data_IF_505631391768
#
_entry.id   IF_505631391768
#
_cell.length_a   1.000
_cell.length_b   1.000
_cell.length_c   1.000
_cell.angle_alpha   90.00
_cell.angle_beta   90.00
_cell.angle_gamma   90.00
#
_symmetry.space_group_name_H-M   'P 1'
#
loop_
_entity.id
_entity.type
_entity.pdbx_description
1 polymer ?
#
# COMPACT_ATOMS: atom_id res chain seq x y z
N UNK A 1 34.75 8.45 19.81
CA UNK A 1 34.31 8.09 21.50
C UNK A 1 33.07 7.46 21.51
N UNK A 2 33.24 6.38 21.91
CA UNK A 2 31.79 5.19 22.01
C UNK A 2 30.74 5.76 23.06
N UNK A 3 29.81 5.75 22.42
CA UNK A 3 28.40 6.44 22.85
C UNK A 3 28.02 5.46 23.74
N UNK A 4 28.24 5.35 25.30
CA UNK A 4 27.44 4.65 26.24
C UNK A 4 26.01 4.75 26.34
N UNK A 5 25.87 3.64 25.87
CA UNK A 5 23.91 3.07 25.55
C UNK A 5 23.43 2.87 27.13
N UNK A 6 22.88 4.17 27.61
CA UNK A 6 22.09 3.69 29.23
C UNK A 6 21.28 2.85 29.11
N UNK A 7 21.37 1.45 30.74
CA UNK A 7 20.96 0.40 30.29
C UNK A 7 18.99 0.79 30.65
N UNK A 8 18.50 0.93 29.90
CA UNK A 8 16.89 1.08 30.02
C UNK A 8 16.25 0.29 30.79
N UNK A 9 15.42 1.47 31.69
CA UNK A 9 15.52 0.64 33.10
C UNK A 9 14.05 -0.24 33.23
N UNK A 10 13.94 -1.13 34.06
CA UNK A 10 13.07 -2.17 33.90
C UNK A 10 11.94 -1.64 33.30
N UNK A 11 11.42 -0.75 33.77
CA UNK A 11 9.80 -0.14 33.27
C UNK A 11 9.96 0.00 31.55
N UNK A 12 10.76 0.64 31.48
CA UNK A 12 11.02 0.33 29.70
C UNK A 12 11.68 -0.60 29.12
N UNK A 13 11.69 -1.29 30.24
CA UNK A 13 11.77 -2.89 29.06
C UNK A 13 10.62 -3.70 28.85
N UNK A 14 9.73 -3.58 30.26
CA UNK A 14 8.16 -3.75 30.48
C UNK A 14 7.83 -3.75 29.14
N UNK A 15 7.68 -1.97 28.90
CA UNK A 15 6.57 -1.33 28.42
C UNK A 15 7.65 -1.73 26.68
N UNK A 16 8.16 -2.12 26.49
CA UNK A 16 8.62 -2.58 25.03
C UNK A 16 8.52 -4.03 24.72
N UNK A 17 8.34 -4.82 25.24
CA UNK A 17 8.03 -6.19 25.49
C UNK A 17 6.25 -6.40 25.22
N UNK A 18 5.63 -5.44 25.93
CA UNK A 18 4.58 -4.82 26.15
C UNK A 18 4.19 -4.77 24.37
N UNK A 19 4.84 -3.31 24.00
CA UNK A 19 4.29 -2.91 22.55
C UNK A 19 4.34 -3.84 21.65
N UNK A 20 6.13 -4.54 21.36
CA UNK A 20 5.84 -5.42 20.32
C UNK A 20 4.96 -6.77 20.82
N UNK A 21 4.33 -7.53 21.65
CA UNK A 21 3.26 -8.22 21.57
C UNK A 21 2.12 -7.75 20.77
N UNK A 22 1.62 -6.19 21.40
CA UNK A 22 0.71 -5.85 20.64
C UNK A 22 0.73 -5.97 18.94
N UNK A 23 1.84 -5.23 18.40
CA UNK A 23 2.34 -4.82 17.93
C UNK A 23 2.42 -6.41 16.61
N UNK A 24 2.82 -7.05 17.24
CA UNK A 24 2.57 -8.86 16.59
C UNK A 24 0.81 -9.46 16.44
N UNK A 25 0.35 -9.15 17.24
CA UNK A 25 -1.27 -9.11 17.29
C UNK A 25 -1.76 -8.12 16.24
N UNK A 26 -1.68 -7.26 15.64
CA UNK A 26 -1.77 -5.88 15.15
C UNK A 26 -1.18 -6.89 13.42
N UNK A 27 -0.29 -7.14 13.59
CA UNK A 27 0.24 -8.20 12.31
C UNK A 27 -0.50 -9.08 12.11
N UNK A 28 -0.75 -9.66 12.99
CA UNK A 28 -1.51 -11.64 12.67
C UNK A 28 -2.75 -10.79 12.40
N UNK A 29 -3.68 -9.95 12.70
CA UNK A 29 -5.19 -9.64 12.89
C UNK A 29 -4.77 -8.94 11.06
N UNK A 30 -4.04 -8.39 11.06
CA UNK A 30 -4.36 -7.76 9.26
C UNK A 30 -3.84 -8.60 8.06
N UNK A 31 -2.93 -9.79 8.69
CA UNK A 31 -2.64 -10.96 7.81
C UNK A 31 -3.97 -11.59 7.67
N UNK A 32 -4.54 -12.07 8.57
CA UNK A 32 -5.94 -12.81 8.23
C UNK A 32 -6.65 -12.91 7.01
N UNK A 33 -6.77 -11.13 6.59
CA UNK A 33 -7.73 -11.00 5.02
C UNK A 33 -6.74 -11.56 3.63
N UNK A 34 -5.48 -11.51 4.54
CA UNK A 34 -4.46 -11.63 2.91
C UNK A 34 -4.25 -13.52 3.30
N UNK A 35 -4.50 -14.15 4.31
CA UNK A 35 -3.90 -15.33 4.22
C UNK A 35 -5.34 -16.01 3.78
N UNK A 36 -6.55 -15.39 4.03
CA UNK A 36 -7.81 -15.97 3.53
C UNK A 36 -8.30 -15.46 1.69
N UNK A 37 -7.90 -14.57 1.29
CA UNK A 37 -7.59 -14.35 -0.11
C UNK A 37 -6.92 -15.42 -0.80
N UNK A 38 -5.62 -16.11 -0.36
CA UNK A 38 -5.11 -16.89 -0.99
C UNK A 38 -5.23 -17.96 -0.93
N UNK A 39 -6.05 -18.33 0.54
CA UNK A 39 -6.66 -20.22 0.69
C UNK A 39 -7.76 -19.78 -0.65
N UNK A 40 -8.59 -18.67 -0.81
CA UNK A 40 -9.78 -18.53 -1.85
C UNK A 40 -8.91 -18.37 -3.65
N UNK A 41 -8.29 -18.13 -3.60
CA UNK A 41 -7.16 -18.18 -4.66
C UNK A 41 -6.90 -19.81 -4.93
N UNK A 42 -6.68 -20.90 -4.50
CA UNK A 42 -6.81 -21.95 -4.67
C UNK A 42 -7.91 -23.14 -4.63
N UNK A 43 -8.87 -22.27 -4.32
CA UNK A 43 -10.35 -23.14 -4.42
C UNK A 43 -10.75 -23.76 -5.34
N UNK A 44 -10.95 -25.27 -5.91
CA UNK A 44 -11.77 -25.53 -6.93
C UNK A 44 -12.68 -24.23 -7.67
N UNK A 45 -12.99 -24.27 -9.20
CA UNK A 45 -13.79 -22.94 -10.00
C UNK A 45 -15.44 -23.73 -9.26
N UNK A 46 -15.57 -24.95 -8.92
CA UNK A 46 -16.68 -25.50 -8.28
C UNK A 46 -17.25 -25.06 -7.18
N UNK A 47 -16.36 -24.83 -6.26
CA UNK A 47 -16.61 -24.28 -5.18
C UNK A 47 -16.12 -23.40 -4.51
N UNK A 48 -16.16 -21.91 -5.08
CA UNK A 48 -15.96 -20.65 -5.13
C UNK A 48 -16.20 -19.76 -3.79
N UNK A 49 -17.44 -20.65 -3.04
CA UNK A 49 -17.49 -19.45 -1.66
C UNK A 49 -16.96 -20.58 -0.38
N UNK A 50 -16.84 -21.95 -0.45
CA UNK A 50 -16.47 -22.87 0.49
C UNK A 50 -18.21 -23.16 1.21
N UNK A 51 -18.19 -24.48 0.99
CA UNK A 51 -19.87 -24.49 1.30
C UNK A 51 -19.21 -24.88 3.50
N UNK A 52 -18.97 -24.22 3.92
CA UNK A 52 -19.41 -24.49 5.38
C UNK A 52 -17.43 -23.99 5.96
N UNK A 53 -16.37 -24.17 5.13
CA UNK A 53 -15.19 -24.40 5.37
C UNK A 53 -14.63 -22.85 4.96
N UNK A 54 -14.61 -22.10 5.88
CA UNK A 54 -13.92 -20.54 5.41
C UNK A 54 -12.25 -20.74 5.08
N UNK A 55 -11.42 -21.44 6.10
CA UNK A 55 -10.22 -21.93 6.36
C UNK A 55 -9.27 -22.98 5.54
N UNK A 56 -9.99 -24.30 5.07
CA UNK A 56 -9.62 -25.03 4.88
C UNK A 56 -10.06 -25.14 3.15
N UNK A 57 -9.37 -25.24 2.22
CA UNK A 57 -10.11 -25.70 0.94
C UNK A 57 -9.19 -26.58 0.28
N UNK A 58 -10.08 -27.43 0.89
CA UNK A 58 -9.72 -29.50 0.47
C UNK A 58 -10.37 -29.46 -1.26
N UNK A 59 -10.49 -30.21 -2.29
CA UNK A 59 -8.66 -30.01 -2.92
C UNK A 59 -7.95 -28.55 -3.19
N UNK A 60 -7.16 -28.72 -2.98
CA UNK A 60 -5.63 -27.12 -3.54
C UNK A 60 -5.88 -27.64 -4.73
N UNK A 61 -6.11 -26.06 -5.76
CA UNK A 61 -6.27 -26.55 -7.52
C UNK A 61 -5.64 -25.20 -7.78
N UNK A 62 -4.64 -24.93 -8.81
CA UNK A 62 -3.94 -24.27 -9.39
C UNK A 62 -4.90 -23.94 -10.61
N UNK A 63 -5.88 -24.28 -11.03
CA UNK A 63 -6.89 -23.97 -11.89
C UNK A 63 -7.48 -23.17 -12.49
N UNK A 64 -7.98 -21.99 -10.93
CA UNK A 64 -8.39 -20.45 -11.17
C UNK A 64 -6.91 -19.77 -11.59
N UNK A 65 -6.09 -19.83 -11.43
CA UNK A 65 -4.80 -19.45 -12.37
C UNK A 65 -4.40 -19.71 -13.85
N UNK A 66 -4.08 -20.63 -13.70
CA UNK A 66 -4.58 -21.28 -15.55
C UNK A 66 -5.72 -20.54 -15.93
N UNK A 67 -6.95 -20.80 -15.65
CA UNK A 67 -7.92 -20.41 -16.37
C UNK A 67 -8.14 -18.57 -16.41
N UNK A 68 -7.47 -18.01 -15.17
CA UNK A 68 -7.18 -16.36 -15.39
C UNK A 68 -6.56 -16.09 -16.50
N UNK A 69 -5.38 -16.64 -16.49
CA UNK A 69 -3.85 -16.69 -17.62
C UNK A 69 -4.92 -16.41 -19.24
N UNK A 70 -5.76 -17.61 -19.08
CA UNK A 70 -6.20 -17.54 -20.77
C UNK A 70 -7.42 -16.82 -20.77
N UNK A 71 -7.98 -16.60 -19.62
CA UNK A 71 -9.47 -15.16 -19.96
C UNK A 71 -8.86 -13.73 -20.35
N UNK A 72 -7.89 -13.61 -19.64
CA UNK A 72 -7.27 -12.32 -19.97
C UNK A 72 -5.82 -12.34 -19.92
N UNK A 73 -5.11 -11.07 -21.23
CA UNK A 73 -4.18 -10.38 -21.42
C UNK A 73 -3.52 -10.24 -20.06
N UNK A 74 -3.34 -11.51 -19.07
CA UNK A 74 -2.78 -10.60 -17.50
C UNK A 74 -1.29 -9.77 -18.02
N UNK A 75 -0.39 -10.44 -19.00
CA UNK A 75 0.86 -9.73 -18.64
C UNK A 75 1.34 -8.62 -19.54
N UNK A 76 0.15 -8.10 -20.62
CA UNK A 76 -0.06 -7.43 -21.64
C UNK A 76 -0.50 -6.23 -20.45
N UNK A 77 -1.54 -6.41 -19.39
CA UNK A 77 -1.67 -5.31 -18.30
C UNK A 77 -1.27 -4.82 -17.43
N UNK A 78 -0.20 -6.13 -16.91
CA UNK A 78 0.82 -5.73 -16.15
C UNK A 78 1.31 -4.50 -16.76
N UNK A 79 2.38 -5.04 -17.73
CA UNK A 79 3.52 -4.65 -18.75
C UNK A 79 2.98 -2.99 -18.84
N UNK A 80 1.55 -2.94 -19.32
CA UNK A 80 1.02 -1.37 -19.67
C UNK A 80 0.92 -0.49 -18.39
N UNK A 81 0.57 -0.95 -17.31
CA UNK A 81 0.38 -0.15 -15.64
C UNK A 81 1.77 0.23 -15.45
N UNK A 82 2.67 -1.11 -15.74
CA UNK A 82 4.03 -0.94 -14.75
C UNK A 82 4.24 0.68 -15.95
N UNK A 83 4.10 0.77 -17.06
CA UNK A 83 4.98 1.57 -17.79
C UNK A 83 4.01 3.03 -17.90
N UNK A 84 3.14 2.98 -17.74
CA UNK A 84 2.26 4.27 -17.57
C UNK A 84 2.97 4.54 -16.05
N UNK A 85 3.13 3.96 -14.90
CA UNK A 85 3.31 4.19 -13.50
C UNK A 85 4.94 5.29 -13.78
N UNK A 86 5.66 4.41 -14.06
CA UNK A 86 6.58 4.86 -14.33
C UNK A 86 6.54 5.81 -15.20
N UNK A 87 6.16 6.26 -16.28
CA UNK A 87 6.07 7.76 -16.92
C UNK A 87 5.39 8.75 -16.29
N UNK A 88 4.30 8.33 -15.68
CA UNK A 88 3.66 9.39 -14.06
C UNK A 88 4.97 9.60 -13.51
N UNK A 89 5.38 8.94 -12.68
CA UNK A 89 6.40 9.16 -11.46
C UNK A 89 7.78 9.64 -12.18
N UNK A 90 8.30 9.90 -12.81
CA UNK A 90 9.16 10.25 -13.88
C UNK A 90 9.01 12.11 -13.65
N UNK A 91 7.94 11.83 -14.89
CA UNK A 91 6.99 13.66 -14.91
C UNK A 91 6.83 14.39 -13.45
N UNK A 92 6.28 13.68 -12.64
CA UNK A 92 5.76 13.73 -11.00
C UNK A 92 7.08 14.22 -10.41
N UNK A 93 8.00 13.71 -10.71
CA UNK A 93 9.62 13.80 -9.73
C UNK A 93 9.69 14.80 -10.70
N UNK A 94 10.29 15.02 -11.46
CA UNK A 94 10.74 16.64 -12.67
C UNK A 94 9.89 17.06 -11.56
N UNK A 95 8.63 17.37 -12.09
CA UNK A 95 7.74 18.23 -12.06
C UNK A 95 7.85 19.25 -10.56
N UNK A 96 7.29 18.10 -9.66
CA UNK A 96 7.50 18.20 -8.02
C UNK A 96 8.97 19.22 -7.49
N UNK A 97 10.03 18.16 -8.09
CA UNK A 97 11.14 18.68 -7.47
C UNK A 97 11.69 20.33 -8.14
N UNK A 98 11.41 20.76 -9.46
CA UNK A 98 11.65 21.86 -10.20
C UNK A 98 10.48 22.65 -8.99
N UNK A 99 9.08 22.14 -9.18
CA UNK A 99 8.13 23.60 -8.28
C UNK A 99 8.67 23.80 -7.15
N UNK A 100 8.97 22.74 -6.21
CA UNK A 100 9.43 22.72 -4.67
C UNK A 100 10.93 23.50 -4.92
N UNK A 101 12.23 23.50 -5.40
CA UNK A 101 12.87 24.40 -5.71
C UNK A 101 13.02 25.81 -5.88
N UNK A 102 11.94 25.82 -7.17
CA UNK A 102 11.02 27.19 -7.55
C UNK A 102 10.62 28.23 -6.20
N UNK A 103 9.52 26.96 -5.66
CA UNK A 103 9.43 28.01 -4.04
C UNK A 103 10.11 28.28 -3.09
N UNK A 104 10.97 26.97 -3.00
CA UNK A 104 12.10 27.42 -1.63
C UNK A 104 13.46 28.48 -1.98
N UNK A 105 13.55 28.63 -3.30
CA UNK A 105 14.95 29.74 -3.36
C UNK A 105 14.45 30.84 -4.29
N UNK A 106 12.89 31.03 -4.71
CA UNK A 106 12.48 32.22 -5.51
C UNK A 106 11.57 32.79 -5.26
N UNK A 107 11.54 34.31 -4.70
CA UNK A 107 10.27 35.34 -4.47
C UNK A 107 9.82 35.63 -5.98
N UNK A 108 9.15 35.36 -6.50
CA UNK A 108 8.29 35.52 -7.97
C UNK A 108 6.88 35.92 -7.17
N UNK A 109 6.31 36.80 -8.52
CA UNK A 109 5.33 37.68 -8.45
C UNK A 109 3.67 36.64 -8.59
N UNK A 110 3.45 36.40 -7.59
CA UNK A 110 2.57 35.13 -7.52
C UNK A 110 2.54 34.17 -6.99
N UNK A 111 3.70 34.11 -6.20
CA UNK A 111 3.82 32.92 -5.17
C UNK A 111 2.63 32.71 -4.40
N UNK A 112 2.22 33.97 -3.66
CA UNK A 112 1.06 33.55 -2.48
C UNK A 112 -0.27 32.48 -2.93
N UNK A 113 -0.66 33.15 -4.53
CA UNK A 113 -1.54 32.57 -5.10
C UNK A 113 -1.05 31.25 -5.68
N UNK A 114 -0.14 30.85 -5.99
CA UNK A 114 0.18 29.28 -6.28
C UNK A 114 -0.12 28.34 -5.09
N UNK A 115 0.54 29.35 -3.85
CA UNK A 115 0.22 28.39 -2.78
C UNK A 115 -0.71 27.83 -2.35
N UNK A 116 -1.60 28.94 -2.35
CA UNK A 116 -2.88 28.66 -1.97
C UNK A 116 -4.02 27.69 -2.56
N UNK A 117 -3.59 27.59 -4.14
CA UNK A 117 -4.29 26.60 -4.88
C UNK A 117 -3.82 24.99 -4.57
N UNK A 118 -1.93 24.92 -4.13
CA UNK A 118 -1.68 23.98 -3.57
C UNK A 118 -2.33 23.43 -2.12
N UNK A 119 -2.18 24.14 -1.46
CA UNK A 119 -3.15 24.07 -0.26
C UNK A 119 -4.80 23.51 -0.63
N UNK A 120 -5.58 24.07 -1.01
CA UNK A 120 -6.74 24.08 -1.51
C UNK A 120 -6.73 22.69 -2.41
N UNK A 121 -6.05 22.21 -3.08
CA UNK A 121 -6.05 20.79 -3.56
C UNK A 121 -5.80 19.96 -2.72
N UNK A 122 -5.01 20.42 -1.43
CA UNK A 122 -4.73 19.06 -0.75
C UNK A 122 -5.84 19.11 0.65
N UNK A 123 -6.49 20.04 0.63
CA UNK A 123 -7.79 20.20 1.45
C UNK A 123 -9.09 19.74 1.03
N UNK A 124 -8.99 19.50 -0.35
CA UNK A 124 -10.53 19.39 -1.33
C UNK A 124 -10.01 17.42 -1.41
N UNK A 125 -10.57 16.79 -0.68
CA UNK A 125 -10.48 15.18 -0.95
C UNK A 125 -11.32 14.81 -1.87
N UNK A 126 -10.21 13.86 -3.58
CA UNK A 126 -10.90 13.18 -4.22
C UNK A 126 -11.93 12.50 -4.19
N UNK A 127 -11.58 11.87 -2.79
CA UNK A 127 -12.83 10.88 -2.89
C UNK A 127 -14.42 11.28 -2.44
N UNK A 128 -14.45 13.02 -2.80
CA UNK A 128 -15.78 13.34 -2.84
C UNK A 128 -16.33 13.96 -4.56
N UNK A 129 -15.55 13.71 -5.26
CA UNK A 129 -15.54 13.95 -6.28
C UNK A 129 -16.31 12.62 -7.37
N UNK A 130 -16.03 11.20 -6.73
CA UNK A 130 -16.52 10.06 -7.27
C UNK A 130 -17.86 9.46 -7.17
N UNK A 131 -18.00 10.18 -6.09
CA UNK A 131 -20.18 9.77 -5.36
C UNK A 131 -20.62 10.08 -6.35
#
# INVERSE_FOLDING_TARGET
MPSKVAPRSFGARLGSVLLTIFTFVLVILWAVPMAWAVVASLRPPTDPLGRGDVWFAFPLTLENYARALTLAPFGQYYVNTVVVILMILTVQMVTVTLAAFAFAHYDFRGKRVLFYLVLLQLMIPTTALLS
#
